data_IF_898667325310
#
_entry.id   IF_898667325310
#
_cell.length_a   1.000
_cell.length_b   1.000
_cell.length_c   1.000
_cell.angle_alpha   90.00
_cell.angle_beta   90.00
_cell.angle_gamma   90.00
#
_symmetry.space_group_name_H-M   'P 1'
#
loop_
_entity.id
_entity.type
_entity.pdbx_description
1 polymer ?
#
# COMPACT_ATOMS: atom_id res chain seq x y z
N UNK A 1 20.17 -31.14 0.72
CA UNK A 1 19.96 -29.19 1.27
C UNK A 1 18.30 -29.37 1.18
N UNK A 2 17.61 -29.47 2.05
CA UNK A 2 16.50 -28.62 2.09
C UNK A 2 16.33 -27.04 1.85
N UNK A 3 15.21 -26.30 1.51
CA UNK A 3 14.95 -24.69 1.51
C UNK A 3 14.52 -24.72 2.66
N UNK A 4 14.28 -23.67 3.56
CA UNK A 4 13.22 -23.37 4.45
C UNK A 4 11.94 -23.16 4.02
N UNK A 5 11.34 -23.69 4.67
CA UNK A 5 9.89 -23.45 4.15
C UNK A 5 9.05 -22.80 5.47
N UNK A 6 8.45 -21.89 5.89
CA UNK A 6 7.71 -21.71 6.98
C UNK A 6 6.77 -22.21 7.09
N UNK A 7 6.23 -22.79 8.39
CA UNK A 7 4.92 -23.30 8.76
C UNK A 7 4.30 -22.22 9.48
N UNK A 8 2.80 -22.87 9.25
CA UNK A 8 1.54 -21.48 9.79
C UNK A 8 1.26 -21.72 10.93
N UNK A 9 2.39 -21.88 12.07
CA UNK A 9 2.39 -21.87 13.50
C UNK A 9 3.70 -20.76 13.30
N UNK A 10 4.63 -21.03 12.69
CA UNK A 10 5.95 -20.11 12.92
C UNK A 10 5.53 -18.36 12.46
N UNK A 11 4.87 -18.19 11.85
CA UNK A 11 4.49 -16.74 11.13
C UNK A 11 3.89 -15.89 12.30
N UNK A 12 5.00 -15.04 12.46
CA UNK A 12 4.47 -13.68 13.71
C UNK A 12 3.61 -12.50 12.62
N UNK A 13 3.10 -11.58 12.59
CA UNK A 13 2.61 -10.81 12.29
C UNK A 13 2.56 -9.60 12.97
N UNK A 14 3.23 -8.80 12.71
CA UNK A 14 3.20 -7.14 13.73
C UNK A 14 2.45 -5.93 12.63
N UNK A 15 1.84 -5.25 13.20
CA UNK A 15 1.07 -4.15 12.86
C UNK A 15 2.27 -2.52 12.51
N UNK A 16 2.15 -1.85 11.65
CA UNK A 16 2.97 -1.11 11.39
C UNK A 16 2.12 -0.03 10.77
N UNK A 17 2.24 1.49 11.11
CA UNK A 17 1.72 2.69 10.98
C UNK A 17 2.61 3.54 10.35
N UNK A 18 2.05 4.20 9.07
CA UNK A 18 3.45 4.89 8.04
C UNK A 18 2.62 6.36 7.93
N UNK A 19 2.85 7.57 8.43
CA UNK A 19 2.45 8.42 8.17
C UNK A 19 2.64 9.17 6.71
N UNK A 20 1.92 9.18 5.38
CA UNK A 20 1.84 9.59 4.61
C UNK A 20 2.26 11.40 3.90
N UNK A 21 2.14 11.69 5.25
CA UNK A 21 2.60 13.43 4.89
C UNK A 21 3.83 14.05 4.32
N UNK A 22 3.30 14.30 3.18
CA UNK A 22 5.07 14.63 2.52
C UNK A 22 5.77 13.74 1.72
N UNK A 23 5.08 12.50 2.17
CA UNK A 23 5.93 11.58 1.00
C UNK A 23 5.17 11.30 -0.50
N UNK A 24 6.05 11.01 -1.29
CA UNK A 24 6.17 10.54 -2.48
C UNK A 24 5.12 9.19 -2.20
N UNK A 25 4.01 9.37 -3.72
CA UNK A 25 3.31 8.19 -3.35
C UNK A 25 3.99 6.63 -3.87
N UNK A 26 5.27 6.84 -4.46
CA UNK A 26 5.54 5.10 -4.96
C UNK A 26 6.78 5.08 -4.07
N UNK A 27 7.10 5.76 -3.30
CA UNK A 27 7.86 5.50 -2.15
C UNK A 27 7.33 4.71 -1.12
N UNK A 28 5.99 5.39 -0.55
CA UNK A 28 5.27 5.03 0.10
C UNK A 28 4.72 3.25 0.04
N UNK A 29 4.11 3.26 -1.80
CA UNK A 29 4.20 2.44 -1.92
C UNK A 29 5.12 0.85 -1.77
N UNK A 30 6.57 1.22 -2.18
CA UNK A 30 7.42 0.06 -2.37
C UNK A 30 7.31 -0.09 -0.95
N UNK A 31 7.37 0.91 -0.13
CA UNK A 31 7.83 0.36 1.19
C UNK A 31 6.03 -0.25 1.77
N UNK A 32 5.14 0.05 1.62
CA UNK A 32 3.87 -1.01 2.30
C UNK A 32 4.11 -2.49 1.27
N UNK A 33 4.47 -2.26 -0.02
CA UNK A 33 4.40 -3.71 -0.51
C UNK A 33 5.60 -4.53 -0.34
N UNK A 34 6.31 -3.77 0.30
CA UNK A 34 7.43 -4.69 1.23
C UNK A 34 7.09 -5.47 2.14
N UNK A 35 6.37 -4.53 3.23
CA UNK A 35 6.17 -5.08 4.93
C UNK A 35 4.68 -6.31 4.35
N UNK A 36 3.90 -5.49 3.30
CA UNK A 36 2.55 -6.23 3.39
C UNK A 36 3.08 -7.71 2.70
N UNK A 37 4.18 -7.98 2.12
CA UNK A 37 4.57 -9.11 0.94
C UNK A 37 5.44 -10.26 2.06
N UNK A 38 6.35 -9.12 3.22
CA UNK A 38 7.09 -10.32 4.25
C UNK A 38 8.19 -9.90 3.75
N UNK A 39 9.20 -9.57 2.62
CA UNK A 39 10.24 -9.44 2.06
C UNK A 39 11.68 -8.26 3.32
N UNK A 40 10.88 -7.85 4.15
CA UNK A 40 11.75 -7.58 5.36
C UNK A 40 12.22 -8.53 6.38
N UNK A 41 11.59 -9.95 6.13
CA UNK A 41 11.79 -10.86 7.45
C UNK A 41 12.51 -12.15 6.56
N UNK A 42 13.69 -12.76 7.21
CA UNK A 42 14.80 -13.97 6.91
C UNK A 42 13.82 -14.72 6.98
N UNK A 43 12.14 -15.15 6.65
CA UNK A 43 11.46 -16.22 7.18
C UNK A 43 10.43 -16.15 5.74
N UNK A 44 10.78 -15.09 5.23
CA UNK A 44 9.96 -14.65 3.34
C UNK A 44 10.16 -15.96 2.46
N UNK A 45 8.88 -16.32 2.59
CA UNK A 45 9.00 -17.58 1.14
C UNK A 45 7.71 -16.80 0.34
N UNK A 46 8.17 -17.40 -1.14
CA UNK A 46 6.80 -16.35 -2.43
C UNK A 46 5.32 -17.34 -2.05
N UNK A 47 5.14 -17.85 -1.89
CA UNK A 47 4.06 -18.73 -1.74
C UNK A 47 3.29 -18.95 -0.49
N UNK A 48 3.85 -18.07 0.45
CA UNK A 48 3.40 -17.96 1.86
C UNK A 48 3.23 -16.68 2.31
N UNK A 49 2.08 -16.12 2.91
CA UNK A 49 1.72 -15.08 3.59
C UNK A 49 2.42 -14.54 4.80
N UNK A 50 3.51 -14.10 4.69
CA UNK A 50 4.46 -13.72 6.21
C UNK A 50 4.48 -12.54 6.25
N UNK A 51 4.07 -11.67 5.41
CA UNK A 51 3.88 -10.45 5.76
C UNK A 51 3.05 -9.60 6.78
N UNK A 52 3.34 -8.41 7.30
CA UNK A 52 2.61 -7.59 8.46
C UNK A 52 1.77 -6.90 8.23
N UNK A 53 0.54 -6.39 9.31
CA UNK A 53 -0.22 -5.27 8.55
C UNK A 53 0.00 -3.84 8.45
N UNK A 54 -0.33 -3.16 7.71
CA UNK A 54 0.42 -1.69 7.67
C UNK A 54 -0.97 -1.29 7.63
N UNK A 55 -0.93 -0.10 8.25
CA UNK A 55 -1.77 1.20 8.69
C UNK A 55 -1.19 2.84 7.99
N UNK A 56 -2.08 2.99 7.32
CA UNK A 56 -1.41 4.40 5.95
C UNK A 56 -2.14 5.38 6.55
N UNK A 57 -1.51 6.58 7.42
CA UNK A 57 -2.39 7.84 7.81
C UNK A 57 -2.30 9.04 6.87
N UNK A 58 -3.03 10.33 7.32
CA UNK A 58 -2.82 10.99 6.36
C UNK A 58 -2.57 11.08 4.90
N UNK A 59 -3.49 9.83 4.42
CA UNK A 59 -3.43 9.76 2.94
C UNK A 59 -3.82 10.89 2.36
N UNK A 60 -4.40 12.10 2.89
CA UNK A 60 -4.71 13.29 1.66
C UNK A 60 -3.41 14.31 1.38
N UNK A 61 -2.52 14.23 2.20
CA UNK A 61 -1.23 15.19 1.90
C UNK A 61 -0.17 14.30 1.66
N UNK A 62 -0.56 13.14 0.94
CA UNK A 62 0.42 12.65 -0.02
C UNK A 62 1.05 13.49 -0.88
N UNK A 63 2.68 13.41 -1.11
CA UNK A 63 2.85 14.11 -2.05
C UNK A 63 2.97 13.24 -3.65
N UNK A 64 2.61 14.11 -5.01
CA UNK A 64 2.77 13.95 -6.46
C UNK A 64 3.90 14.15 -6.67
N UNK A 65 4.60 13.92 -6.94
CA UNK A 65 6.15 14.58 -8.08
C UNK A 65 5.98 14.91 -9.34
N UNK A 66 6.40 16.12 -9.60
CA UNK A 66 6.27 16.85 -10.78
C UNK A 66 4.62 17.12 -11.01
N UNK A 67 4.43 17.36 -12.21
CA UNK A 67 3.13 17.45 -13.19
C UNK A 67 1.75 16.38 -13.00
N UNK A 68 2.50 15.41 -12.21
CA UNK A 68 1.44 14.18 -12.30
C UNK A 68 -0.03 14.02 -11.67
N UNK A 69 -0.07 15.40 -11.00
CA UNK A 69 -1.75 15.89 -10.78
C UNK A 69 -2.59 16.03 -11.74
N UNK A 70 -1.87 16.44 -12.84
CA UNK A 70 -2.46 16.60 -13.91
C UNK A 70 -2.41 16.00 -14.67
N UNK A 71 -1.23 15.49 -15.51
CA UNK A 71 -0.69 14.57 -16.65
C UNK A 71 -1.18 13.15 -15.88
N UNK A 72 -1.13 12.57 -14.90
CA UNK A 72 -1.45 11.10 -15.10
C UNK A 72 -2.90 10.80 -14.29
N UNK A 73 -3.85 10.11 -15.44
CA UNK A 73 -4.59 9.70 -15.07
C UNK A 73 -5.06 8.31 -14.85
N UNK A 74 -6.04 7.97 -14.09
CA UNK A 74 -6.83 6.70 -13.56
C UNK A 74 -7.10 6.32 -14.46
N UNK A 75 -7.75 5.20 -15.38
CA UNK A 75 -8.72 4.62 -16.80
C UNK A 75 -9.67 3.41 -15.82
N UNK A 76 -10.50 3.47 -15.99
CA UNK A 76 -11.19 2.52 -16.07
C UNK A 76 -12.45 2.16 -17.04
N UNK A 77 -12.45 0.91 -17.58
CA UNK A 77 -13.64 0.72 -19.21
C UNK A 77 -14.40 -0.49 -17.91
N UNK A 78 -15.90 -0.03 -19.10
CA UNK A 78 -17.01 -0.85 -18.32
C UNK A 78 -17.21 -2.17 -19.18
N UNK A 79 -16.44 -2.26 -20.35
CA UNK A 79 -16.48 -3.27 -21.34
C UNK A 79 -17.61 -2.80 -21.88
N UNK A 80 -18.40 -1.91 -22.34
CA UNK A 80 -19.20 -1.89 -23.50
C UNK A 80 -18.35 -0.60 -24.69
N UNK A 81 -18.82 -0.59 -25.88
CA UNK A 81 -18.00 0.37 -26.53
C UNK A 81 -18.27 1.90 -25.93
N UNK A 82 -17.24 2.89 -25.93
CA UNK A 82 -17.44 4.11 -25.57
C UNK A 82 -17.07 3.98 -23.87
N UNK A 83 -17.08 2.88 -23.08
CA UNK A 83 -17.13 2.89 -21.57
C UNK A 83 -15.87 3.49 -21.22
N UNK A 84 -15.40 3.99 -21.83
CA UNK A 84 -13.95 4.66 -20.78
C UNK A 84 -14.01 5.51 -19.85
N UNK A 85 -13.57 5.49 -18.70
CA UNK A 85 -14.09 6.50 -17.77
C UNK A 85 -12.28 6.96 -17.60
N UNK A 86 -11.97 8.55 -17.38
CA UNK A 86 -10.31 8.85 -16.97
C UNK A 86 -11.02 9.79 -16.14
N UNK A 87 -9.98 9.44 -14.85
CA UNK A 87 -10.06 10.68 -13.65
C UNK A 87 -8.64 10.95 -13.46
N UNK A 88 -8.31 12.12 -13.27
CA UNK A 88 -6.88 12.94 -12.79
C UNK A 88 -6.33 12.47 -11.55
N UNK A 89 -5.22 12.50 -11.69
CA UNK A 89 -4.76 11.75 -9.71
C UNK A 89 -5.14 12.83 -9.12
N UNK A 90 -4.94 14.04 -9.41
CA UNK A 90 -5.26 15.44 -8.43
C UNK A 90 -6.76 15.19 -8.22
N UNK A 91 -7.33 15.20 -9.00
CA UNK A 91 -9.20 14.99 -8.59
C UNK A 91 -9.21 13.64 -7.86
N UNK A 92 -8.69 12.40 -8.21
CA UNK A 92 -8.65 11.22 -7.41
C UNK A 92 -8.68 11.44 -5.81
N UNK A 93 -7.24 12.09 -5.97
CA UNK A 93 -6.61 12.50 -4.26
C UNK A 93 -7.59 13.34 -3.67
N UNK A 94 -8.39 14.62 -4.44
CA UNK A 94 -8.96 15.25 -3.79
C UNK A 94 -10.44 14.58 -3.21
N UNK A 95 -10.68 13.67 -3.94
CA UNK A 95 -12.07 13.14 -4.05
C UNK A 95 -11.91 11.53 -3.18
N UNK A 96 -11.19 10.88 -3.03
CA UNK A 96 -10.83 9.37 -2.77
C UNK A 96 -9.13 9.29 -2.21
N UNK A 97 -8.46 9.80 -1.26
CA UNK A 97 -7.34 9.34 -1.22
C UNK A 97 -7.12 8.16 -1.03
N UNK A 98 -7.83 7.61 -0.23
CA UNK A 98 -7.25 6.30 0.29
C UNK A 98 -7.44 5.07 -1.22
N UNK A 99 -8.25 5.55 -2.27
CA UNK A 99 -8.16 4.68 -3.31
C UNK A 99 -6.46 4.82 -4.14
N UNK A 100 -5.69 6.21 -3.84
CA UNK A 100 -4.77 6.60 -4.72
C UNK A 100 -3.64 5.33 -4.33
N UNK A 101 -3.36 5.33 -3.21
CA UNK A 101 -2.72 4.86 -2.38
C UNK A 101 -2.89 3.24 -2.33
N UNK A 102 -4.27 3.02 -2.61
CA UNK A 102 -4.55 1.27 -2.62
C UNK A 102 -4.17 1.13 -3.78
N UNK A 103 -4.03 1.98 -4.73
CA UNK A 103 -3.99 1.51 -6.54
C UNK A 103 -2.56 1.36 -6.77
N UNK A 104 -2.00 2.61 -5.88
CA UNK A 104 -0.68 2.21 -6.25
C UNK A 104 -0.03 0.88 -5.37
N UNK A 105 -0.06 0.71 -4.27
CA UNK A 105 0.57 -0.81 -3.61
C UNK A 105 -0.35 -1.86 -4.14
N UNK A 106 -1.31 -1.70 -5.10
CA UNK A 106 -1.62 -2.98 -5.88
C UNK A 106 -0.67 -3.28 -7.00
N UNK A 107 -0.05 -1.98 -7.09
CA UNK A 107 0.44 -2.03 -9.00
C UNK A 107 2.06 -2.49 -8.21
N UNK A 108 2.15 -2.20 -7.04
CA UNK A 108 3.50 -2.72 -6.60
C UNK A 108 3.71 -4.52 -5.84
N UNK A 109 2.18 -5.31 -6.06
CA UNK A 109 1.89 -6.44 -5.70
C UNK A 109 2.02 -7.24 -6.67
N UNK A 110 2.62 -8.86 -6.84
CA UNK A 110 2.56 -9.46 -7.81
C UNK A 110 0.77 -9.29 -8.06
N UNK A 111 0.35 -9.92 -9.40
CA UNK A 111 -0.68 -9.90 -10.06
C UNK A 111 -1.92 -11.73 -9.27
N UNK A 112 -1.25 -11.98 -8.38
CA UNK A 112 -2.09 -13.08 -8.07
C UNK A 112 -3.22 -13.68 -6.99
N UNK A 113 -3.35 -14.72 -6.87
CA UNK A 113 -4.64 -15.14 -5.59
C UNK A 113 -4.05 -14.80 -4.07
N UNK A 114 -2.85 -14.66 -4.09
CA UNK A 114 -1.94 -14.56 -2.48
C UNK A 114 -2.22 -12.93 -2.03
N UNK A 115 -1.71 -12.10 -3.44
CA UNK A 115 -1.58 -10.43 -3.17
C UNK A 115 -2.79 -9.88 -3.18
N UNK A 116 -4.22 -10.56 -3.78
CA UNK A 116 -5.57 -10.40 -3.13
C UNK A 116 -5.79 -10.64 -1.58
N UNK A 117 -5.06 -11.31 -1.07
CA UNK A 117 -5.38 -11.41 0.40
C UNK A 117 -4.42 -10.44 0.83
N UNK A 118 -2.91 -10.25 0.27
CA UNK A 118 -2.61 -9.30 1.25
C UNK A 118 -2.67 -8.14 0.87
N UNK A 119 -3.50 -7.75 0.26
CA UNK A 119 -3.59 -6.32 0.23
C UNK A 119 -4.67 -5.90 1.00
N UNK A 120 -5.45 -6.70 1.55
CA UNK A 120 -6.65 -6.71 2.71
C UNK A 120 -6.18 -6.43 4.02
N UNK A 121 -4.92 -6.28 4.10
CA UNK A 121 -3.88 -6.12 5.15
C UNK A 121 -3.46 -4.88 5.20
N UNK A 122 -3.95 -4.13 4.55
CA UNK A 122 -3.63 -2.58 4.03
C UNK A 122 -4.72 -1.90 4.38
N UNK A 123 -4.26 -0.77 5.62
CA UNK A 123 -5.60 -0.03 6.28
C UNK A 123 -4.96 1.18 5.52
N UNK A 124 -5.91 2.35 5.25
CA UNK A 124 -5.44 3.34 4.52
C UNK A 124 -6.91 4.55 5.25
N UNK A 125 -5.94 5.54 5.83
CA UNK A 125 -6.81 6.65 6.43
C UNK A 125 -6.52 7.72 5.75
N UNK A 126 -7.70 9.04 5.53
CA UNK A 126 -7.36 9.91 4.94
C UNK A 126 -6.84 10.98 5.86
N UNK A 127 -7.30 11.05 7.10
CA UNK A 127 -7.07 11.57 8.50
C UNK A 127 -5.63 11.08 9.38
N UNK A 128 -5.33 11.98 10.23
CA UNK A 128 -4.20 11.39 11.30
C UNK A 128 -4.69 10.30 11.54
N UNK A 129 -6.03 10.10 12.19
CA UNK A 129 -6.22 9.07 13.23
C UNK A 129 -6.65 7.54 12.66
N UNK A 130 -6.83 6.54 13.46
CA UNK A 130 -7.12 5.53 13.00
C UNK A 130 -7.51 4.55 14.23
N UNK A 131 -8.49 3.62 14.02
CA UNK A 131 -9.26 2.82 14.48
C UNK A 131 -8.41 1.31 15.26
N UNK A 132 -7.21 1.38 14.83
CA UNK A 132 -6.41 0.11 15.51
C UNK A 132 -5.50 0.51 16.62
N UNK A 133 -6.10 1.49 17.71
CA UNK A 133 -4.92 1.57 18.76
C UNK A 133 -4.83 0.26 19.71
N UNK A 134 -6.30 -0.44 19.39
CA UNK A 134 -5.72 -2.43 20.28
C UNK A 134 -4.84 -2.67 19.59
N UNK A 135 -4.27 -2.94 18.41
CA UNK A 135 -3.18 -3.73 18.29
C UNK A 135 -2.02 -3.07 18.09
N UNK A 136 -2.29 -1.67 18.39
CA UNK A 136 -0.57 -1.48 19.11
C UNK A 136 0.30 -1.10 17.97
N UNK A 137 -0.03 -0.49 16.90
CA UNK A 137 0.81 -0.42 15.71
C UNK A 137 2.16 0.16 16.08
N UNK A 138 3.30 -0.18 15.15
CA UNK A 138 4.40 0.87 16.03
C UNK A 138 4.49 1.12 14.73
N UNK A 139 4.90 2.62 14.57
CA UNK A 139 5.57 3.54 14.06
C UNK A 139 6.76 3.19 12.96
N UNK A 140 6.24 2.87 11.79
CA UNK A 140 7.40 3.05 10.89
C UNK A 140 7.99 4.11 9.79
N UNK A 141 9.18 4.35 10.26
CA UNK A 141 9.75 5.87 9.31
C UNK A 141 10.32 5.60 8.21
N UNK A 142 9.80 6.13 7.01
CA UNK A 142 10.35 6.02 5.52
C UNK A 142 11.51 7.13 5.80
N UNK A 143 12.38 7.03 5.35
CA UNK A 143 13.74 7.85 5.43
C UNK A 143 14.24 8.57 4.52
N UNK A 144 13.26 8.56 3.31
CA UNK A 144 13.39 9.50 1.81
C UNK A 144 12.18 10.27 1.89
N UNK A 145 12.10 11.62 2.53
CA UNK A 145 11.39 12.90 2.33
C UNK A 145 11.68 13.15 0.63
N UNK A 146 10.08 13.74 0.53
CA UNK A 146 10.05 14.03 -0.99
C UNK A 146 11.29 15.53 -0.91
N UNK A 147 12.00 15.59 -1.72
CA UNK A 147 13.04 16.75 -2.44
C UNK A 147 12.24 17.55 -3.75
#
# INVERSE_FOLDING_TARGET
MSTYSPKPGEITRHWHVIDANDIVLGRLAVTAATLLRGKHKATFAPHVDGGDFVVVVNASKIALGGAKRTDKFYHRHSGRPGGLTSVAAGDLLAKDPRQVVELAVWGMLPKNRLSRQLIKKLKVYAGPEHPHSAQQPQPYEITQIAQ
#
